data_IF_238314771526
#
_entry.id   IF_238314771526
#
_cell.length_a   1.000
_cell.length_b   1.000
_cell.length_c   1.000
_cell.angle_alpha   90.00
_cell.angle_beta   90.00
_cell.angle_gamma   90.00
#
_symmetry.space_group_name_H-M   'P 1'
#
loop_
_entity.id
_entity.type
_entity.pdbx_description
1 polymer ?
#
# COMPACT_ATOMS: atom_id res chain seq x y z
N UNK A 1 1.34 2.29 -7.57
CA UNK A 1 2.39 2.68 -7.32
C UNK A 1 3.31 1.15 -7.09
N UNK A 2 3.18 0.19 -7.31
CA UNK A 2 4.24 -1.19 -7.59
C UNK A 2 4.75 -0.78 -8.69
N UNK A 3 4.52 -0.73 -10.12
CA UNK A 3 4.45 -1.04 -10.68
C UNK A 3 5.49 0.53 -10.95
N UNK A 4 4.79 1.75 -10.83
CA UNK A 4 6.10 3.00 -10.81
C UNK A 4 6.87 2.66 -9.81
N UNK A 5 7.26 2.36 -8.96
CA UNK A 5 8.18 2.12 -7.73
C UNK A 5 9.42 1.07 -8.72
N UNK A 6 9.03 0.57 -9.39
CA UNK A 6 9.64 -0.93 -10.26
C UNK A 6 9.73 -1.70 -9.00
N UNK A 7 8.75 -2.29 -7.91
CA UNK A 7 8.48 -3.62 -7.20
C UNK A 7 7.87 -4.18 -7.68
N UNK A 8 6.59 -4.36 -8.48
CA UNK A 8 5.40 -4.77 -8.93
C UNK A 8 5.74 -6.35 -8.55
N UNK A 9 6.90 -6.89 -9.31
CA UNK A 9 7.32 -8.17 -9.30
C UNK A 9 7.34 -9.17 -7.62
N UNK A 10 7.13 -8.00 -6.83
CA UNK A 10 7.58 -8.41 -5.55
C UNK A 10 5.38 -8.07 -4.53
N UNK A 11 5.43 -7.02 -5.17
CA UNK A 11 4.35 -6.59 -3.94
C UNK A 11 3.02 -6.06 -5.21
N UNK A 12 1.87 -5.39 -4.67
CA UNK A 12 1.08 -4.60 -5.21
C UNK A 12 -0.32 -5.00 -5.79
N UNK A 13 -0.03 -6.56 -5.56
CA UNK A 13 -1.60 -7.36 -6.36
C UNK A 13 -1.17 -8.71 -5.63
N UNK A 14 -2.24 -9.88 -5.07
CA UNK A 14 -2.31 -10.38 -4.82
C UNK A 14 -2.05 -11.57 -5.87
N UNK A 15 -1.55 -12.18 -6.07
CA UNK A 15 -0.60 -13.05 -7.09
C UNK A 15 0.49 -14.09 -6.76
N UNK A 16 0.28 -15.62 -6.79
CA UNK A 16 1.01 -16.41 -6.33
C UNK A 16 2.73 -15.99 -6.33
N UNK A 17 2.95 -16.27 -5.81
CA UNK A 17 4.95 -15.74 -6.15
C UNK A 17 5.19 -14.54 -5.22
N UNK A 18 4.18 -13.71 -4.95
CA UNK A 18 4.26 -12.23 -4.65
C UNK A 18 4.16 -12.18 -2.63
N UNK A 19 4.64 -11.24 -2.19
CA UNK A 19 4.73 -11.09 -1.01
C UNK A 19 3.34 -11.19 -0.07
N UNK A 20 3.02 -11.73 0.61
CA UNK A 20 1.92 -11.81 1.23
C UNK A 20 1.48 -10.92 2.24
N UNK A 21 1.72 -9.42 1.84
CA UNK A 21 0.93 -8.12 2.41
C UNK A 21 0.17 -8.56 2.24
N UNK A 22 -1.11 -8.09 3.17
CA UNK A 22 -2.55 -8.59 2.72
C UNK A 22 -3.37 -7.64 4.05
N UNK A 23 -4.50 -6.83 4.10
CA UNK A 23 -5.22 -6.32 4.84
C UNK A 23 -6.64 -7.11 4.43
N UNK A 24 -7.15 -7.58 5.49
CA UNK A 24 -8.45 -7.85 5.66
C UNK A 24 -9.55 -7.01 6.21
N UNK A 25 -10.06 -6.57 5.42
CA UNK A 25 -11.62 -5.91 5.73
C UNK A 25 -13.13 -6.66 5.85
N UNK A 26 -14.29 -6.21 6.54
CA UNK A 26 -15.49 -6.08 6.56
C UNK A 26 -15.97 -4.84 5.51
N UNK A 27 -16.80 -5.46 4.71
CA UNK A 27 -17.19 -4.47 3.78
C UNK A 27 -17.78 -2.88 4.46
N UNK A 28 -18.47 -2.74 5.59
CA UNK A 28 -19.02 -2.22 6.17
C UNK A 28 -17.73 -1.33 7.11
N UNK A 29 -16.56 -1.95 7.37
CA UNK A 29 -15.66 -1.70 8.16
C UNK A 29 -14.66 -0.91 6.81
N UNK A 30 -14.89 -0.80 5.77
CA UNK A 30 -13.79 -1.03 4.52
C UNK A 30 -12.87 0.76 5.17
N UNK A 31 -12.10 0.52 4.73
CA UNK A 31 -11.00 1.92 5.12
C UNK A 31 -11.37 2.57 6.36
N UNK A 32 -11.71 1.90 7.21
CA UNK A 32 -11.85 2.14 8.69
C UNK A 32 -11.10 1.59 9.20
N UNK A 33 -11.36 0.39 9.68
CA UNK A 33 -11.38 -0.80 10.51
C UNK A 33 -10.69 -2.00 9.96
N UNK A 34 -9.40 -2.61 9.77
CA UNK A 34 -9.19 -3.68 9.51
C UNK A 34 -9.47 -4.82 10.30
N UNK A 35 -10.06 -5.89 9.85
CA UNK A 35 -10.33 -7.36 10.51
C UNK A 35 -8.76 -8.01 10.61
N UNK A 36 -7.75 -8.28 10.04
CA UNK A 36 -6.66 -8.89 9.97
C UNK A 36 -5.96 -8.18 9.22
N UNK A 37 -4.50 -8.12 9.63
CA UNK A 37 -3.08 -7.58 9.02
C UNK A 37 -2.21 -8.65 9.15
N UNK A 38 -2.12 -8.96 7.40
CA UNK A 38 -1.05 -10.18 7.82
C UNK A 38 0.20 -9.07 6.94
N UNK A 39 1.43 -9.97 7.84
CA UNK A 39 2.87 -9.01 6.76
C UNK A 39 3.59 -10.04 6.64
N UNK A 40 3.97 -10.65 5.29
CA UNK A 40 4.44 -11.55 4.46
C UNK A 40 4.24 -12.96 5.14
N UNK A 41 2.64 -13.10 5.14
CA UNK A 41 2.55 -13.83 5.58
C UNK A 41 2.00 -14.58 6.94
N UNK A 42 2.67 -13.26 7.89
CA UNK A 42 3.00 -13.33 9.40
C UNK A 42 1.55 -12.43 9.63
N UNK A 43 0.51 -12.83 10.56
CA UNK A 43 -0.79 -12.05 11.58
C UNK A 43 0.31 -11.39 12.14
N UNK A 44 0.23 -10.06 11.73
CA UNK A 44 1.06 -8.93 12.86
C UNK A 44 -0.35 -8.07 13.71
N UNK A 45 -1.82 -8.13 13.00
CA UNK A 45 -2.75 -7.94 13.94
C UNK A 45 -4.14 -8.25 13.56
N UNK A 46 -4.83 -8.53 14.68
CA UNK A 46 -6.24 -9.62 14.30
C UNK A 46 -7.42 -9.45 15.56
N UNK A 47 -8.34 -9.69 14.97
CA UNK A 47 -9.35 -9.72 16.20
C UNK A 47 -9.30 -10.77 16.67
N UNK A 48 -9.43 -10.86 18.13
CA UNK A 48 -9.32 -12.12 19.02
C UNK A 48 -10.91 -12.66 18.99
N UNK A 49 -10.55 -13.54 18.30
CA UNK A 49 -12.05 -14.84 18.50
C UNK A 49 -13.44 -14.09 17.83
N UNK A 50 -14.60 -15.03 17.31
CA UNK A 50 -15.67 -14.51 17.89
C UNK A 50 -16.34 -14.71 18.97
N UNK A 51 -17.51 -13.89 19.09
CA UNK A 51 -18.14 -14.17 19.88
C UNK A 51 -18.48 -15.54 20.48
N UNK A 52 -18.71 -15.86 21.54
CA UNK A 52 -19.32 -17.19 22.03
C UNK A 52 -19.03 -17.58 23.37
N UNK A 53 -19.32 -18.26 24.40
CA UNK A 53 -20.16 -18.45 25.43
C UNK A 53 -18.96 -18.57 26.13
N UNK A 54 -17.55 -18.12 25.91
CA UNK A 54 -16.85 -17.91 26.44
C UNK A 54 -16.10 -16.46 26.08
N UNK A 55 -16.20 -15.68 24.97
CA UNK A 55 -15.88 -14.45 24.92
C UNK A 55 -17.23 -14.01 24.23
N UNK A 56 -18.08 -13.09 25.23
CA UNK A 56 -19.21 -12.53 25.06
C UNK A 56 -19.50 -11.35 23.67
N UNK A 57 -18.35 -10.64 24.06
CA UNK A 57 -18.00 -9.64 22.93
C UNK A 57 -16.50 -9.87 22.82
N UNK A 58 -16.46 -9.50 21.21
CA UNK A 58 -15.04 -9.90 20.02
C UNK A 58 -14.64 -8.33 21.09
N UNK A 59 -12.68 -9.30 21.24
CA UNK A 59 -12.37 -7.88 21.55
C UNK A 59 -11.88 -6.58 20.56
N UNK A 60 -11.94 -5.67 20.64
CA UNK A 60 -10.84 -4.73 19.68
C UNK A 60 -9.96 -5.48 19.14
N UNK A 61 -9.41 -5.17 17.54
CA UNK A 61 -8.29 -5.47 17.22
C UNK A 61 -7.03 -5.40 18.14
N UNK A 62 -6.54 -6.29 18.22
CA UNK A 62 -5.27 -6.85 19.42
C UNK A 62 -4.54 -6.52 18.70
N UNK A 63 -3.16 -5.85 18.60
CA UNK A 63 -1.65 -5.78 17.90
C UNK A 63 -1.17 -6.91 18.70
N UNK A 64 -0.39 -7.56 17.55
CA UNK A 64 0.80 -8.68 18.02
C UNK A 64 1.44 -7.34 18.68
N UNK A 65 1.64 -7.02 19.74
CA UNK A 65 2.82 -6.04 20.11
C UNK A 65 4.18 -6.43 20.27
N UNK A 66 4.45 -7.42 20.47
CA UNK A 66 5.27 -8.21 20.36
C UNK A 66 5.96 -8.69 18.94
N UNK A 67 5.34 -8.35 18.06
CA UNK A 67 5.25 -8.98 16.42
C UNK A 67 6.91 -8.61 16.66
N UNK A 68 7.44 -7.09 17.05
CA UNK A 68 8.76 -6.86 16.89
C UNK A 68 10.09 -7.50 17.94
N UNK A 69 9.29 -7.94 18.78
CA UNK A 69 9.66 -8.75 19.73
C UNK A 69 10.34 -10.44 19.54
N UNK A 70 9.56 -10.93 18.33
CA UNK A 70 9.68 -12.26 17.80
C UNK A 70 11.07 -12.59 16.76
N UNK A 71 11.93 -12.49 17.81
CA UNK A 71 13.44 -12.60 17.47
C UNK A 71 13.49 -11.67 15.92
N UNK A 72 13.29 -12.38 14.88
CA UNK A 72 13.63 -11.97 13.19
C UNK A 72 12.77 -11.43 12.61
N UNK A 73 11.60 -11.46 13.32
CA UNK A 73 10.35 -11.50 12.40
C UNK A 73 9.79 -9.75 11.63
N UNK A 74 10.77 -8.98 12.41
CA UNK A 74 10.58 -7.29 11.87
C UNK A 74 11.87 -7.78 9.82
N UNK A 75 12.87 -8.26 10.80
CA UNK A 75 13.80 -8.29 9.53
C UNK A 75 13.40 -9.41 8.25
N UNK A 76 12.59 -10.49 8.41
CA UNK A 76 12.59 -11.37 7.72
C UNK A 76 11.08 -11.30 7.16
N UNK A 77 10.06 -10.39 7.47
CA UNK A 77 9.00 -9.71 7.03
C UNK A 77 8.95 -8.64 5.89
N UNK A 78 10.11 -7.91 5.99
CA UNK A 78 10.22 -6.76 5.27
C UNK A 78 11.41 -6.68 4.45
N UNK A 79 11.67 -5.77 3.59
CA UNK A 79 12.10 -6.04 2.41
C UNK A 79 12.72 -4.15 2.35
N UNK A 80 14.07 -4.13 1.78
CA UNK A 80 14.96 -2.92 1.57
C UNK A 80 14.91 -2.80 0.03
N UNK A 81 14.28 -2.26 -0.52
CA UNK A 81 14.33 -1.77 -2.46
C UNK A 81 15.32 -0.96 -2.40
N UNK A 82 16.53 -1.66 -3.41
CA UNK A 82 17.63 -0.48 -3.93
C UNK A 82 17.92 -0.60 -5.52
N UNK A 83 18.58 -0.04 -6.24
CA UNK A 83 18.56 -0.25 -7.08
C UNK A 83 19.70 -1.51 -7.93
N UNK A 84 19.13 -1.77 -9.07
CA UNK A 84 20.25 -3.29 -9.73
C UNK A 84 21.46 -3.02 -9.55
N UNK A 85 22.53 -1.83 -9.43
CA UNK A 85 23.44 -1.59 -9.30
C UNK A 85 24.34 -1.58 -8.13
N UNK A 86 23.61 -1.45 -7.14
CA UNK A 86 23.94 -1.53 -5.49
C UNK A 86 23.56 -2.75 -4.92
N UNK A 87 22.29 -3.15 -5.50
CA UNK A 87 22.46 -4.78 -5.23
C UNK A 87 23.20 -5.95 -5.57
N UNK A 88 24.10 -5.36 -6.62
CA UNK A 88 24.74 -6.02 -7.39
C UNK A 88 26.42 -5.97 -6.67
N UNK A 89 26.70 -5.09 -6.02
CA UNK A 89 28.14 -4.14 -5.53
C UNK A 89 27.75 -4.45 -3.81
N UNK A 90 26.87 -5.28 -3.51
CA UNK A 90 26.97 -5.77 -2.05
C UNK A 90 26.59 -5.12 -1.16
N UNK A 91 25.03 -3.84 -1.42
CA UNK A 91 24.89 -3.18 -0.27
C UNK A 91 24.36 -3.64 0.72
N UNK A 92 23.89 -4.59 0.60
CA UNK A 92 23.52 -5.41 1.62
C UNK A 92 24.65 -5.06 2.84
N UNK A 93 25.47 -6.13 2.12
CA UNK A 93 26.77 -6.53 3.67
C UNK A 93 27.18 -4.79 4.05
N UNK A 94 27.56 -4.09 2.97
CA UNK A 94 27.95 -2.45 3.19
C UNK A 94 27.38 -1.99 4.12
N UNK A 95 26.29 -1.97 4.24
CA UNK A 95 25.24 -1.35 5.20
C UNK A 95 24.56 -2.14 6.56
N UNK A 96 25.32 -3.30 6.97
CA UNK A 96 25.11 -4.27 7.39
C UNK A 96 23.26 -4.73 7.92
N UNK A 97 22.87 -4.70 6.86
CA UNK A 97 21.06 -4.92 6.17
C UNK A 97 20.87 -6.18 6.93
N UNK A 98 20.33 -6.53 8.18
CA UNK A 98 19.52 -8.25 8.55
C UNK A 98 18.36 -8.17 7.49
N UNK A 99 18.06 -6.75 6.94
CA UNK A 99 16.49 -7.31 5.95
C UNK A 99 16.99 -7.56 4.42
N UNK A 100 15.85 -8.36 4.24
CA UNK A 100 16.12 -8.94 2.81
C UNK A 100 16.18 -7.00 1.99
N UNK A 101 17.12 -7.79 1.12
CA UNK A 101 17.15 -6.72 -0.02
C UNK A 101 17.14 -7.23 -1.74
N UNK A 102 16.34 -6.68 -2.14
CA UNK A 102 15.85 -6.57 -3.90
C UNK A 102 16.04 -5.40 -4.33
N UNK A 103 16.04 -5.89 -5.70
CA UNK A 103 16.36 -5.06 -6.65
C UNK A 103 15.28 -4.58 -7.34
N UNK A 104 14.88 -3.09 -7.90
CA UNK A 104 13.61 -2.35 -8.19
C UNK A 104 14.49 -2.86 -9.89
N UNK A 105 13.02 -3.22 -10.46
CA UNK A 105 13.00 -3.26 -11.94
C UNK A 105 12.22 -2.19 -12.66
N UNK A 106 12.62 -2.21 -14.19
CA UNK A 106 11.74 -1.34 -14.78
C UNK A 106 11.34 0.17 -14.75
N UNK A 107 12.22 1.01 -13.50
CA UNK A 107 11.65 1.96 -13.33
C UNK A 107 12.09 3.12 -14.51
N UNK A 108 13.00 3.02 -15.58
CA UNK A 108 13.13 4.63 -16.26
C UNK A 108 12.42 4.03 -17.61
N UNK A 109 11.34 2.86 -17.81
CA UNK A 109 10.93 2.88 -18.87
C UNK A 109 9.25 2.53 -18.82
N UNK A 110 8.58 2.70 -17.50
CA UNK A 110 7.44 3.12 -17.23
C UNK A 110 7.52 4.36 -16.99
N UNK A 111 5.83 4.40 -18.04
CA UNK A 111 5.09 5.72 -18.17
C UNK A 111 3.22 5.55 -17.17
N UNK A 112 2.12 6.25 -17.77
CA UNK A 112 1.28 6.65 -17.19
C UNK A 112 0.57 5.42 -18.18
N UNK A 113 0.96 5.24 -19.36
CA UNK A 113 0.59 4.43 -20.11
C UNK A 113 0.36 2.67 -19.71
N UNK A 114 1.63 2.28 -18.60
CA UNK A 114 1.67 1.30 -18.32
C UNK A 114 1.14 0.99 -16.84
N UNK A 115 0.20 1.76 -16.56
CA UNK A 115 -0.40 1.35 -15.60
C UNK A 115 -1.68 0.82 -15.33
N UNK A 116 -2.11 -0.18 -14.70
CA UNK A 116 -3.39 -0.82 -14.51
C UNK A 116 -4.28 -0.30 -15.07
N UNK A 117 -4.92 0.91 -14.04
CA UNK A 117 -6.05 0.89 -13.83
C UNK A 117 -6.21 2.78 -14.35
N UNK A 118 -5.11 2.78 -14.23
CA UNK A 118 -4.62 4.88 -14.65
C UNK A 118 -4.18 5.15 -15.39
N UNK A 119 -4.22 4.41 -16.63
CA UNK A 119 -3.34 4.68 -18.21
C UNK A 119 -3.88 5.34 -18.66
N UNK A 120 -4.75 6.23 -19.12
CA UNK A 120 -5.54 7.35 -19.88
C UNK A 120 -4.28 8.49 -20.10
N UNK A 121 -4.28 8.91 -20.81
CA UNK A 121 -3.38 10.54 -21.15
C UNK A 121 -4.47 11.04 -21.86
N UNK A 122 -5.04 12.21 -21.39
CA UNK A 122 -5.48 13.10 -21.71
C UNK A 122 -4.78 14.43 -21.87
N UNK A 123 -5.20 15.17 -22.73
CA UNK A 123 -4.78 16.12 -22.90
C UNK A 123 -5.44 17.39 -22.37
N UNK A 124 -4.46 17.74 -21.47
CA UNK A 124 -5.24 19.44 -20.61
C UNK A 124 -4.70 20.22 -21.11
N UNK A 125 -5.41 21.38 -21.14
CA UNK A 125 -5.26 22.50 -21.18
C UNK A 125 -5.26 24.01 -19.98
N UNK A 126 -4.56 24.18 -19.75
CA UNK A 126 -5.02 24.99 -18.46
C UNK A 126 -4.69 26.86 -18.91
N UNK A 127 -5.70 27.38 -19.02
CA UNK A 127 -5.73 29.07 -19.58
C UNK A 127 -5.30 29.83 -18.11
N UNK A 128 -3.88 30.14 -18.51
CA UNK A 128 -3.41 31.12 -16.93
C UNK A 128 -3.99 32.19 -16.64
N UNK A 129 -4.53 32.92 -17.25
CA UNK A 129 -5.33 34.29 -17.08
C UNK A 129 -6.99 33.83 -16.15
N UNK A 130 -7.77 33.12 -16.99
CA UNK A 130 -8.92 32.49 -16.44
C UNK A 130 -9.06 31.48 -15.60
N UNK A 131 -8.08 30.93 -15.73
CA UNK A 131 -8.05 29.64 -14.91
C UNK A 131 -8.90 27.99 -15.40
N UNK A 132 -9.30 28.74 -16.81
CA UNK A 132 -10.14 27.47 -17.47
C UNK A 132 -9.58 26.16 -17.94
N UNK A 133 -9.96 25.12 -17.13
CA UNK A 133 -9.23 24.00 -17.72
C UNK A 133 -10.34 22.87 -18.75
N UNK A 134 -9.43 22.55 -19.41
CA UNK A 134 -9.89 21.73 -20.72
C UNK A 134 -9.43 20.03 -20.89
N UNK A 135 -9.97 18.81 -20.67
CA UNK A 135 -9.52 17.83 -20.93
C UNK A 135 -9.83 17.74 -22.31
N UNK A 136 -9.11 17.20 -23.16
CA UNK A 136 -9.17 16.43 -24.45
C UNK A 136 -10.60 17.47 -25.49
N UNK A 137 -10.35 19.23 -24.89
CA UNK A 137 -10.97 19.99 -25.51
C UNK A 137 -12.15 20.43 -25.38
N UNK A 138 -13.01 19.41 -24.30
CA UNK A 138 -14.12 20.12 -23.36
C UNK A 138 -13.73 20.67 -21.88
N UNK A 139 -14.00 21.89 -21.48
CA UNK A 139 -14.04 22.72 -20.35
C UNK A 139 -14.84 21.48 -19.17
N UNK A 140 -13.81 21.47 -18.12
CA UNK A 140 -14.42 21.12 -17.08
C UNK A 140 -14.20 21.25 -15.81
N UNK A 141 -15.94 21.21 -15.30
CA UNK A 141 -16.10 22.21 -14.18
C UNK A 141 -16.94 21.28 -13.18
N UNK A 142 -16.62 22.13 -11.86
CA UNK A 142 -17.29 20.69 -10.49
C UNK A 142 -17.70 21.81 -9.47
N UNK A 143 -18.75 21.50 -9.35
CA UNK A 143 -19.36 22.18 -7.89
C UNK A 143 -18.49 21.93 -6.75
N UNK A 144 -18.50 23.50 -6.18
CA UNK A 144 -17.53 22.73 -5.10
C UNK A 144 -18.34 21.89 -4.23
N UNK A 145 -17.30 20.81 -3.05
CA UNK A 145 -17.08 20.02 -2.48
C UNK A 145 -18.07 20.57 -1.12
N UNK A 146 -19.69 20.32 -1.07
CA UNK A 146 -20.16 20.34 -0.06
C UNK A 146 -20.04 19.74 1.70
N UNK A 147 -19.44 18.06 0.93
CA UNK A 147 -18.87 17.43 2.33
C UNK A 147 -17.66 16.67 1.14
N UNK A 148 -17.00 16.05 2.10
CA UNK A 148 -15.62 16.03 2.17
C UNK A 148 -15.78 14.10 2.57
N UNK A 149 -14.64 13.18 1.76
CA UNK A 149 -14.35 12.25 2.07
C UNK A 149 -14.45 11.42 3.32
N UNK A 150 -14.33 10.35 3.61
CA UNK A 150 -14.39 9.46 4.48
C UNK A 150 -13.53 9.63 5.17
N UNK A 151 -12.22 9.96 4.98
CA UNK A 151 -10.93 10.08 5.77
C UNK A 151 -10.78 11.47 6.29
N UNK A 152 -11.85 12.48 6.26
CA UNK A 152 -12.04 13.73 7.22
C UNK A 152 -13.44 13.40 8.15
N UNK A 153 -13.81 12.39 8.20
CA UNK A 153 -14.82 11.63 9.28
C UNK A 153 -15.21 10.72 10.44
N UNK A 154 -13.79 9.98 10.16
CA UNK A 154 -13.34 8.85 10.90
C UNK A 154 -12.03 9.02 11.69
N UNK A 155 -12.26 8.80 12.94
CA UNK A 155 -10.73 9.08 13.32
C UNK A 155 -10.60 7.73 13.90
N UNK A 156 -9.56 7.08 13.46
CA UNK A 156 -8.84 5.60 13.75
C UNK A 156 -8.28 5.68 15.13
N UNK A 157 -8.22 6.28 16.02
CA UNK A 157 -7.60 6.00 17.47
C UNK A 157 -8.94 6.82 18.34
#
# INVERSE_FOLDING_TARGET
PAITHGISEYVGSVETGKVADLVLWRPDMFGVKPEMIIKNGFICASRMGDANASIPTPEPVVYTDMFGGKGQAVDKTSFTFVSQYAYEHGIKEGLGLNRNVLPVKHCRDIGKKDMVYNNRIAKLEVDPETYTVKVDGEEITCEPAGELALAQRYFLF
#
